data_IF_127461336761
#
_entry.id   IF_127461336761
#
_cell.length_a   1.000
_cell.length_b   1.000
_cell.length_c   1.000
_cell.angle_alpha   90.00
_cell.angle_beta   90.00
_cell.angle_gamma   90.00
#
_symmetry.space_group_name_H-M   'P 1'
#
loop_
_entity.id
_entity.type
_entity.pdbx_description
1 polymer ?
#
# COMPACT_ATOMS: atom_id res chain seq x y z
N UNK A 1 -13.69 11.15 -5.61
CA UNK A 1 -14.10 12.17 -4.75
C UNK A 1 -12.55 13.16 -4.82
N UNK A 2 -13.37 14.29 -4.59
CA UNK A 2 -12.14 15.64 -4.81
C UNK A 2 -12.28 16.60 -3.44
N UNK A 3 -13.72 16.49 -2.74
CA UNK A 3 -14.06 17.68 -1.78
C UNK A 3 -13.20 17.21 0.02
N UNK A 4 -13.31 17.71 0.85
CA UNK A 4 -12.57 17.50 1.98
C UNK A 4 -13.46 17.02 2.82
N UNK A 5 -13.39 16.28 3.68
CA UNK A 5 -13.80 15.19 4.58
C UNK A 5 -14.95 14.60 4.45
N UNK A 6 -14.52 13.91 3.55
CA UNK A 6 -15.39 12.68 3.19
C UNK A 6 -15.84 11.31 4.30
N UNK A 7 -16.52 10.77 4.74
CA UNK A 7 -16.38 9.68 5.92
C UNK A 7 -17.45 8.47 5.24
N UNK A 8 -17.02 7.41 4.90
CA UNK A 8 -17.76 6.15 4.41
C UNK A 8 -17.02 5.19 5.78
N UNK A 9 -18.56 4.95 5.99
CA UNK A 9 -18.83 3.90 7.39
C UNK A 9 -20.07 2.94 7.12
N UNK A 10 -19.48 1.38 7.75
CA UNK A 10 -20.25 0.14 7.56
C UNK A 10 -21.18 0.39 6.16
N UNK A 11 -20.48 0.22 5.56
CA UNK A 11 -20.75 0.11 3.71
C UNK A 11 -19.96 -1.54 3.12
N UNK A 12 -20.75 -2.06 2.27
CA UNK A 12 -20.97 -3.26 1.49
C UNK A 12 -20.42 -2.90 0.28
N UNK A 13 -19.62 -3.15 -0.25
CA UNK A 13 -19.01 -2.34 -1.45
C UNK A 13 -18.39 -3.65 -2.20
N UNK A 14 -19.00 -3.97 -3.37
CA UNK A 14 -18.13 -5.26 -4.70
C UNK A 14 -17.96 -4.40 -5.88
N UNK A 15 -16.87 -4.63 -6.48
CA UNK A 15 -16.87 -4.71 -8.03
C UNK A 15 -17.21 -5.92 -8.73
N UNK A 16 -18.18 -5.56 -10.05
CA UNK A 16 -19.05 -6.71 -10.18
C UNK A 16 -18.58 -6.76 -11.89
N UNK A 17 -17.55 -6.25 -12.54
CA UNK A 17 -16.76 -6.17 -13.75
C UNK A 17 -16.98 -7.00 -14.38
N UNK A 18 -17.27 -7.30 -15.71
CA UNK A 18 -16.76 -8.52 -16.34
C UNK A 18 -15.63 -8.37 -16.97
N UNK A 19 -15.09 -7.32 -17.20
CA UNK A 19 -13.40 -7.09 -17.23
C UNK A 19 -12.82 -6.41 -16.12
N UNK A 20 -12.03 -7.41 -15.25
CA UNK A 20 -11.44 -6.71 -13.77
C UNK A 20 -10.72 -5.10 -14.78
N UNK A 21 -10.05 -5.11 -15.57
CA UNK A 21 -9.22 -3.73 -16.15
C UNK A 21 -10.27 -2.78 -16.19
N UNK A 22 -11.75 -2.48 -15.72
CA UNK A 22 -12.54 -1.77 -15.93
C UNK A 22 -13.10 -1.33 -14.32
N UNK A 23 -12.56 -2.70 -13.45
CA UNK A 23 -12.59 -2.12 -12.42
C UNK A 23 -11.25 -2.05 -10.99
N UNK A 24 -11.21 -1.05 -11.65
CA UNK A 24 -9.97 -0.10 -11.22
C UNK A 24 -10.27 0.53 -9.48
N UNK A 25 -11.49 1.07 -8.97
CA UNK A 25 -10.70 1.37 -7.68
C UNK A 25 -12.74 1.47 -7.42
N UNK A 26 -12.68 1.38 -5.85
CA UNK A 26 -14.26 1.36 -5.22
C UNK A 26 -13.91 3.30 -4.97
N UNK A 27 -12.86 3.37 -4.15
CA UNK A 27 -12.92 4.89 -3.73
C UNK A 27 -11.44 5.57 -4.12
N UNK A 28 -11.37 6.06 -5.12
CA UNK A 28 -10.68 6.94 -6.03
C UNK A 28 -10.62 8.74 -5.17
N UNK A 29 -9.80 8.69 -4.30
CA UNK A 29 -9.61 10.00 -3.59
C UNK A 29 -8.31 10.67 -3.99
N UNK A 30 -8.57 11.92 -4.54
CA UNK A 30 -7.99 13.09 -4.91
C UNK A 30 -8.11 14.29 -5.15
N UNK A 31 -6.59 15.18 -5.22
CA UNK A 31 -6.91 16.83 -5.00
C UNK A 31 -7.21 17.11 -3.45
N UNK A 32 -7.73 17.95 -3.30
CA UNK A 32 -8.29 18.46 -2.01
C UNK A 32 -9.10 17.82 -0.97
N UNK A 33 -9.40 16.46 -1.18
CA UNK A 33 -10.18 15.68 -0.50
C UNK A 33 -9.06 15.44 0.56
N UNK A 34 -8.90 16.41 1.39
CA UNK A 34 -7.78 16.27 3.01
C UNK A 34 -9.38 15.49 4.01
N UNK A 35 -8.38 14.76 4.88
CA UNK A 35 -9.33 14.24 6.23
C UNK A 35 -10.18 12.80 6.09
N UNK A 36 -9.74 12.39 4.40
CA UNK A 36 -11.13 11.44 4.24
C UNK A 36 -10.90 9.82 5.31
N UNK A 37 -12.08 9.59 5.49
CA UNK A 37 -12.19 8.57 6.17
C UNK A 37 -13.15 7.44 5.38
N UNK A 38 -12.24 6.07 5.67
CA UNK A 38 -13.28 4.76 5.36
C UNK A 38 -12.59 4.15 6.61
N UNK A 39 -14.01 3.38 7.20
CA UNK A 39 -14.14 2.98 8.46
C UNK A 39 -15.20 1.25 8.61
N UNK A 40 -14.61 0.18 9.36
CA UNK A 40 -16.03 -0.98 9.64
C UNK A 40 -16.95 -1.21 8.19
N UNK A 41 -15.78 -1.58 7.22
CA UNK A 41 -16.64 -1.55 6.01
C UNK A 41 -15.56 -2.85 5.29
N UNK A 42 -16.49 -3.55 4.53
CA UNK A 42 -16.29 -4.72 3.90
C UNK A 42 -16.34 -3.52 2.00
N UNK A 43 -15.08 -4.15 1.66
CA UNK A 43 -14.72 -3.46 0.05
C UNK A 43 -14.03 -4.52 -0.62
N UNK A 44 -14.35 -5.36 -2.06
CA UNK A 44 -14.21 -6.73 -2.49
C UNK A 44 -14.22 -6.20 -3.94
N UNK A 45 -13.29 -7.01 -4.29
CA UNK A 45 -13.30 -7.04 -6.30
C UNK A 45 -13.37 -5.65 -6.96
N UNK A 46 -11.66 -5.02 -6.54
CA UNK A 46 -11.27 -3.90 -7.16
C UNK A 46 -9.34 -4.19 -6.81
N UNK A 47 -8.95 -3.72 -8.31
CA UNK A 47 -7.61 -3.60 -8.90
C UNK A 47 -7.05 -2.72 -7.67
N UNK A 48 -7.97 -1.85 -7.07
CA UNK A 48 -7.24 -1.21 -5.74
C UNK A 48 -8.41 -0.89 -4.73
N UNK A 49 -9.48 -1.23 -4.08
CA UNK A 49 -10.04 -0.50 -2.90
C UNK A 49 -10.30 0.30 -2.78
N UNK A 50 -9.36 0.98 -2.84
CA UNK A 50 -8.77 2.20 -2.19
C UNK A 50 -7.24 2.95 -3.10
N UNK A 51 -7.86 3.82 -3.70
CA UNK A 51 -6.79 5.26 -4.78
C UNK A 51 -6.48 6.12 -4.12
N UNK A 52 -5.68 6.82 -3.20
CA UNK A 52 -5.49 7.84 -3.47
C UNK A 52 -4.00 8.36 -3.92
N UNK A 53 -4.31 10.09 -4.42
CA UNK A 53 -3.29 10.45 -5.18
C UNK A 53 -3.44 11.99 -5.22
N UNK A 54 -2.28 12.61 -5.42
CA UNK A 54 -2.65 14.59 -6.08
C UNK A 54 -3.40 14.20 -7.15
N UNK A 55 -3.91 15.69 -7.45
CA UNK A 55 -4.37 16.17 -8.87
C UNK A 55 -4.28 17.74 -8.86
N UNK A 56 -4.19 18.13 -10.01
CA UNK A 56 -4.32 19.40 -10.18
C UNK A 56 -5.65 20.19 -10.09
N UNK A 57 -5.80 20.86 -9.14
CA UNK A 57 -6.78 22.30 -8.98
C UNK A 57 -6.34 23.02 -9.16
N UNK A 58 -6.94 24.19 -10.06
CA UNK A 58 -6.94 25.21 -10.79
C UNK A 58 -4.78 25.40 -11.00
N UNK A 59 -4.75 24.65 -11.75
CA UNK A 59 -3.11 24.51 -11.89
C UNK A 59 -2.19 24.19 -10.60
N UNK A 60 -2.73 24.01 -9.48
CA UNK A 60 -1.86 23.57 -8.36
C UNK A 60 -1.90 22.47 -7.84
N UNK A 61 -0.91 21.56 -8.11
CA UNK A 61 -0.82 20.15 -7.41
C UNK A 61 -1.38 20.02 -6.31
N UNK A 62 -2.32 19.67 -5.56
CA UNK A 62 -3.39 19.27 -4.05
C UNK A 62 -3.34 18.14 -3.61
N UNK A 63 -2.92 17.45 -2.39
CA UNK A 63 -2.84 16.45 -2.34
C UNK A 63 -3.90 15.94 -1.27
N UNK A 64 -4.65 15.08 -0.90
CA UNK A 64 -5.17 14.77 -0.04
C UNK A 64 -4.81 13.76 1.38
N UNK A 65 -3.83 14.82 1.83
CA UNK A 65 -3.12 14.63 2.83
C UNK A 65 -4.52 13.81 4.48
N UNK A 66 -3.42 12.93 5.01
CA UNK A 66 -4.17 13.07 6.54
C UNK A 66 -5.19 11.82 6.28
N UNK A 67 -5.55 10.90 5.19
CA UNK A 67 -6.83 9.86 5.39
C UNK A 67 -6.55 8.87 6.40
N UNK A 68 -7.63 8.10 6.90
CA UNK A 68 -7.56 7.02 7.94
C UNK A 68 -8.08 6.05 7.16
N UNK A 69 -8.01 4.72 7.06
CA UNK A 69 -8.25 3.62 6.83
C UNK A 69 -8.79 2.58 8.14
N UNK A 70 -9.53 2.28 8.75
CA UNK A 70 -9.61 1.73 10.12
C UNK A 70 -10.50 0.24 9.81
N UNK A 71 -10.41 -0.14 10.03
CA UNK A 71 -11.29 -1.53 10.67
C UNK A 71 -12.37 -2.19 9.95
N UNK A 72 -11.47 -2.11 8.31
CA UNK A 72 -12.36 -2.35 7.20
C UNK A 72 -11.26 -4.43 6.71
N UNK A 73 -12.87 -5.02 6.30
CA UNK A 73 -12.28 -6.02 5.44
C UNK A 73 -12.20 -5.68 3.57
N UNK A 74 -11.02 -5.98 3.71
CA UNK A 74 -10.68 -5.97 2.01
C UNK A 74 -9.92 -6.77 1.55
N UNK A 75 -10.73 -7.70 0.56
CA UNK A 75 -10.48 -8.52 0.07
C UNK A 75 -10.68 -8.77 -1.41
N UNK A 76 -10.25 -9.50 -2.18
CA UNK A 76 -10.88 -10.35 -3.12
C UNK A 76 -11.46 -11.74 -3.20
N UNK A 77 -12.60 -11.98 -3.95
CA UNK A 77 -12.95 -13.14 -4.45
C UNK A 77 -12.94 -14.35 -5.22
N UNK A 78 -11.68 -13.56 -5.94
CA UNK A 78 -10.97 -14.40 -7.18
C UNK A 78 -9.59 -13.60 -7.71
N UNK A 79 -8.91 -14.50 -8.20
CA UNK A 79 -7.59 -13.21 -8.94
C UNK A 79 -8.10 -12.42 -9.87
N UNK A 80 -7.54 -10.93 -9.91
CA UNK A 80 -7.67 -9.76 -10.57
C UNK A 80 -6.95 -10.25 -12.15
N UNK A 81 -7.91 -10.36 -12.96
CA UNK A 81 -7.33 -11.06 -14.38
C UNK A 81 -7.09 -9.24 -15.14
N UNK A 82 -6.05 -8.48 -14.78
CA UNK A 82 -5.32 -7.56 -15.24
C UNK A 82 -4.28 -7.24 -15.65
N UNK A 83 -3.81 -6.47 -16.57
CA UNK A 83 -2.44 -5.89 -16.82
C UNK A 83 -2.40 -4.56 -15.40
N UNK A 84 -3.62 -3.91 -14.99
CA UNK A 84 -2.90 -2.55 -14.26
C UNK A 84 -2.68 -3.40 -13.07
N UNK A 85 -2.36 -2.16 -12.10
CA UNK A 85 -1.37 -2.61 -10.60
C UNK A 85 -2.32 -3.09 -9.80
N UNK A 86 -2.40 -4.20 -9.14
CA UNK A 86 -3.35 -4.65 -8.00
C UNK A 86 -2.85 -4.27 -7.06
N UNK A 87 -2.84 -3.63 -6.36
CA UNK A 87 -2.80 -3.00 -4.88
C UNK A 87 -3.67 -2.46 -4.13
N UNK A 88 -4.58 -3.24 -2.79
CA UNK A 88 -5.65 -3.10 -2.60
C UNK A 88 -5.82 -1.71 -1.81
N UNK A 89 -4.95 -1.15 -1.54
CA UNK A 89 -4.69 -0.26 -0.56
C UNK A 89 -3.41 0.92 -1.19
N UNK A 90 -4.16 1.25 -2.36
CA UNK A 90 -2.56 2.25 -3.22
C UNK A 90 -2.93 3.55 -2.24
N UNK A 91 -1.75 4.10 -1.61
CA UNK A 91 -1.85 5.45 -1.73
C UNK A 91 -0.20 6.17 -1.68
N UNK A 92 -0.66 7.11 -2.35
CA UNK A 92 0.75 8.30 -3.54
C UNK A 92 0.48 9.38 -2.71
N UNK A 93 1.85 9.58 -2.72
CA UNK A 93 2.24 11.15 -2.52
C UNK A 93 1.65 11.75 -1.31
N UNK A 94 0.78 11.38 -0.52
CA UNK A 94 0.60 11.99 0.84
C UNK A 94 1.34 11.84 1.94
N UNK A 95 0.91 12.50 2.77
CA UNK A 95 1.92 12.22 3.80
C UNK A 95 0.79 12.18 5.04
N UNK A 96 0.97 11.54 5.87
CA UNK A 96 0.07 11.27 7.49
C UNK A 96 -1.07 10.29 7.23
N UNK A 97 -1.19 9.47 6.54
CA UNK A 97 -1.93 8.56 6.10
C UNK A 97 -1.71 7.64 7.31
N UNK A 98 -3.03 7.24 8.03
CA UNK A 98 -3.05 6.12 8.64
C UNK A 98 -3.90 4.76 8.27
N UNK A 99 -3.09 3.49 8.05
CA UNK A 99 -4.30 2.41 7.73
C UNK A 99 -3.76 1.55 8.70
N UNK A 100 -5.23 1.31 9.76
CA UNK A 100 -4.98 1.03 11.03
C UNK A 100 -5.77 0.04 11.48
N UNK A 101 -5.84 -1.60 11.88
CA UNK A 101 -6.83 -2.52 12.92
C UNK A 101 -7.83 -3.02 11.25
N UNK A 102 -7.44 -3.27 10.21
CA UNK A 102 -7.72 -3.52 8.71
C UNK A 102 -8.06 -5.36 8.57
N UNK A 103 -8.52 -6.41 7.89
CA UNK A 103 -8.19 -7.06 7.75
C UNK A 103 -8.08 -6.94 5.96
N UNK A 104 -6.84 -7.50 5.52
CA UNK A 104 -6.49 -7.66 3.97
C UNK A 104 -6.18 -8.90 3.65
N UNK A 105 -7.04 -9.37 2.39
CA UNK A 105 -6.55 -10.56 2.25
C UNK A 105 -6.87 -11.00 0.70
N UNK A 106 -6.18 -12.12 0.39
CA UNK A 106 -6.86 -12.46 -1.06
C UNK A 106 -6.56 -12.17 -2.19
N UNK A 107 -5.60 -11.31 -1.90
CA UNK A 107 -5.16 -10.12 -3.04
C UNK A 107 -4.38 -10.27 -4.46
N UNK A 108 -4.90 -11.58 -5.10
CA UNK A 108 -4.32 -12.16 -6.13
C UNK A 108 -4.20 -11.23 -7.15
N UNK A 109 -3.14 -11.21 -8.34
CA UNK A 109 -3.25 -10.61 -9.71
C UNK A 109 -2.83 -11.60 -10.64
N UNK A 110 -3.29 -11.84 -11.79
CA UNK A 110 -3.48 -12.74 -12.63
C UNK A 110 -3.29 -12.10 -14.21
N UNK A 111 -2.46 -11.48 -14.27
CA UNK A 111 -1.96 -10.75 -15.48
C UNK A 111 -1.13 -9.85 -15.15
N UNK A 112 -0.83 -9.70 -16.27
CA UNK A 112 1.11 -8.71 -16.42
C UNK A 112 2.39 -9.43 -15.60
N UNK A 113 2.99 -8.92 -14.93
CA UNK A 113 3.63 -9.60 -13.88
C UNK A 113 3.50 -10.22 -13.02
N UNK A 114 2.04 -10.37 -12.62
CA UNK A 114 1.42 -11.22 -11.83
C UNK A 114 1.92 -10.92 -10.13
N UNK A 115 2.48 -9.61 -9.98
CA UNK A 115 3.02 -9.08 -8.65
C UNK A 115 1.47 -7.97 -8.21
N UNK A 116 1.40 -8.01 -7.14
CA UNK A 116 0.34 -7.73 -6.06
C UNK A 116 1.03 -7.55 -4.73
N UNK A 117 -0.01 -6.24 -4.29
CA UNK A 117 0.19 -5.65 -2.74
C UNK A 117 -1.20 -5.73 -1.75
N UNK A 118 -0.53 -6.20 -0.84
CA UNK A 118 -1.93 -5.68 -0.01
C UNK A 118 -1.83 -4.03 0.49
N UNK A 119 -0.88 -3.40 0.97
CA UNK A 119 -0.61 -2.45 0.65
C UNK A 119 0.13 -1.43 0.59
N UNK A 120 0.27 -0.35 -0.32
CA UNK A 120 1.74 0.42 -0.02
C UNK A 120 1.03 1.98 0.45
N UNK A 121 2.35 2.60 0.86
CA UNK A 121 2.16 3.99 0.52
C UNK A 121 3.55 4.18 -0.12
N UNK A 122 4.06 5.33 -0.94
CA UNK A 122 4.77 5.74 -1.76
C UNK A 122 4.05 7.13 -2.77
N UNK A 123 5.58 7.52 -3.65
CA UNK A 123 5.39 8.73 -4.50
C UNK A 123 5.69 9.46 -3.61
N UNK A 124 6.96 10.02 -2.57
CA UNK A 124 7.16 11.19 -1.58
C UNK A 124 6.27 11.20 -1.13
N UNK A 125 5.56 10.50 -0.04
CA UNK A 125 4.61 10.45 1.06
C UNK A 125 5.62 10.31 2.20
N UNK A 126 4.88 10.64 3.45
CA UNK A 126 5.46 10.76 4.94
C UNK A 126 4.90 10.70 5.57
N UNK A 127 5.51 9.98 6.61
CA UNK A 127 4.77 9.99 8.30
C UNK A 127 3.74 8.68 8.07
N UNK A 128 3.36 8.02 6.92
CA UNK A 128 2.68 7.04 7.21
C UNK A 128 2.32 5.90 7.79
N UNK A 129 1.50 5.29 8.25
CA UNK A 129 1.81 4.69 9.75
C UNK A 129 0.35 3.02 8.96
N UNK A 130 0.81 2.14 9.05
CA UNK A 130 0.41 1.29 8.81
C UNK A 130 0.34 0.30 11.07
N UNK A 131 -0.97 -0.25 11.40
CA UNK A 131 -1.02 -0.76 12.58
C UNK A 131 -1.78 -1.20 12.34
N UNK A 132 -1.55 -2.60 13.70
CA UNK A 132 -2.42 -3.29 13.89
C UNK A 132 -3.43 -4.05 13.12
N UNK A 133 -2.98 -3.96 11.52
CA UNK A 133 -3.41 -4.81 10.41
C UNK A 133 -3.27 -6.10 10.45
N UNK A 134 -4.25 -6.81 9.84
CA UNK A 134 -4.05 -8.49 9.81
C UNK A 134 -4.51 -8.66 8.05
N UNK A 135 -3.10 -8.70 7.62
CA UNK A 135 -2.85 -9.29 6.14
C UNK A 135 -2.33 -10.73 5.43
N UNK A 136 -3.64 -11.01 5.22
CA UNK A 136 -3.43 -12.93 4.82
C UNK A 136 -3.22 -12.80 3.22
N UNK A 137 -2.07 -12.60 2.93
CA UNK A 137 -1.74 -12.96 1.68
C UNK A 137 -2.33 -13.80 0.66
N UNK A 138 -2.67 -15.18 1.51
CA UNK A 138 -3.60 -16.07 0.64
C UNK A 138 -4.61 -16.41 2.00
N UNK A 139 -5.70 -16.98 1.84
CA UNK A 139 -6.54 -17.64 2.81
C UNK A 139 -7.81 -18.39 2.24
N UNK A 140 -8.79 -17.97 1.50
CA UNK A 140 -9.64 -18.56 0.69
C UNK A 140 -9.07 -18.75 -0.64
N UNK A 141 -8.59 -17.67 -1.50
CA UNK A 141 -8.43 -18.57 -2.79
C UNK A 141 -7.01 -18.53 -3.18
N UNK A 142 -6.84 -19.99 -3.71
CA UNK A 142 -5.29 -20.51 -3.79
C UNK A 142 -5.03 -20.32 -5.47
N UNK A 143 -3.83 -19.83 -5.23
CA UNK A 143 -3.51 -19.28 -7.03
C UNK A 143 -2.05 -18.73 -6.80
N UNK A 144 -1.01 -18.87 -8.19
CA UNK A 144 -0.13 -18.33 -8.69
C UNK A 144 0.06 -16.83 -7.82
N UNK A 145 1.56 -15.83 -8.88
CA UNK A 145 1.63 -15.21 -8.42
C UNK A 145 2.75 -14.50 -7.35
N UNK A 146 3.14 -13.17 -7.59
CA UNK A 146 3.29 -12.50 -6.30
C UNK A 146 3.19 -11.74 -5.63
N UNK A 147 2.77 -11.86 -4.18
CA UNK A 147 2.09 -11.28 -3.60
C UNK A 147 2.58 -10.70 -1.92
N UNK A 148 2.91 -9.68 -1.91
CA UNK A 148 3.49 -8.92 -1.10
C UNK A 148 2.75 -8.03 0.05
N UNK A 149 3.01 -8.16 1.23
CA UNK A 149 2.34 -7.87 2.38
C UNK A 149 1.32 -6.52 2.28
N UNK A 150 2.90 -5.51 3.10
CA UNK A 150 3.01 -4.13 3.11
C UNK A 150 3.90 -3.40 2.57
N UNK A 151 3.79 -2.22 1.83
CA UNK A 151 5.18 -1.75 1.52
C UNK A 151 5.63 -0.21 1.63
N UNK A 152 6.75 0.25 1.68
CA UNK A 152 6.78 1.84 1.65
C UNK A 152 7.69 1.56 0.37
N UNK A 153 7.12 2.57 -0.65
CA UNK A 153 7.75 2.61 -2.20
C UNK A 153 7.34 1.63 -2.77
N UNK A 154 8.25 1.19 -4.15
CA UNK A 154 8.35 0.40 -5.06
C UNK A 154 7.13 0.74 -6.44
N UNK A 155 7.19 -0.44 -6.96
CA UNK A 155 6.18 -0.21 -8.05
C UNK A 155 6.49 1.20 -9.27
N UNK A 156 7.95 1.48 -9.70
CA UNK A 156 8.11 1.91 -10.39
C UNK A 156 8.32 3.67 -10.79
N UNK A 157 8.27 4.47 -9.61
CA UNK A 157 7.33 6.01 -9.70
C UNK A 157 8.22 6.51 -10.99
N UNK A 158 7.37 7.33 -11.99
CA UNK A 158 7.96 8.04 -12.69
C UNK A 158 8.35 9.63 -11.42
N UNK A 159 9.20 10.12 -12.11
CA UNK A 159 9.70 11.65 -11.10
C UNK A 159 8.84 12.49 -11.47
N UNK A 160 8.03 12.85 -12.51
CA UNK A 160 6.94 13.84 -12.90
C UNK A 160 5.39 13.73 -11.94
N UNK A 161 5.23 11.96 -10.86
CA UNK A 161 4.32 12.04 -10.19
C UNK A 161 5.05 11.77 -8.34
N UNK A 162 6.22 11.63 -8.52
CA UNK A 162 6.65 12.18 -7.11
C UNK A 162 6.57 13.91 -6.32
N UNK A 163 6.40 13.44 -5.30
CA UNK A 163 6.16 14.36 -4.38
C UNK A 163 7.28 14.52 -4.10
N UNK A 164 8.05 15.65 -3.22
CA UNK A 164 7.11 17.12 -3.76
C UNK A 164 7.18 17.93 -4.71
N UNK A 165 8.18 17.44 -5.66
CA UNK A 165 8.25 18.37 -7.05
C UNK A 165 7.81 17.50 -8.44
N UNK A 166 6.64 16.76 -8.36
CA UNK A 166 6.10 16.32 -9.75
C UNK A 166 6.66 16.97 -10.79
N UNK A 167 8.00 16.73 -11.00
CA UNK A 167 8.43 17.26 -12.38
C UNK A 167 9.41 15.81 -12.40
N UNK A 168 9.16 15.88 -14.06
CA UNK A 168 10.01 14.87 -14.88
C UNK A 168 11.36 15.38 -14.73
N UNK A 169 11.86 15.93 -14.71
CA UNK A 169 13.21 16.56 -14.29
C UNK A 169 13.78 16.11 -13.38
N UNK A 170 13.02 15.77 -12.06
CA UNK A 170 13.57 15.80 -10.64
C UNK A 170 13.41 14.32 -9.90
N UNK A 171 14.42 13.05 -10.30
CA UNK A 171 14.21 12.04 -9.70
C UNK A 171 13.62 12.07 -8.73
N UNK A 172 12.86 10.77 -8.43
CA UNK A 172 11.98 10.27 -7.43
C UNK A 172 12.86 9.39 -6.43
N UNK A 173 13.86 10.01 -5.43
CA UNK A 173 14.28 9.45 -5.04
C UNK A 173 14.44 8.55 -3.64
N UNK A 174 13.68 9.29 -2.92
CA UNK A 174 12.65 8.38 -1.64
C UNK A 174 11.34 8.39 -2.12
N UNK A 175 10.77 7.26 -2.34
CA UNK A 175 9.46 6.72 -2.55
C UNK A 175 8.72 7.35 -1.21
N UNK A 176 9.22 6.83 0.04
CA UNK A 176 8.55 7.48 1.38
C UNK A 176 9.26 7.62 2.51
N UNK A 177 9.26 9.03 3.40
CA UNK A 177 10.04 8.82 4.59
C UNK A 177 9.31 8.84 5.95
N UNK A 178 10.06 8.38 6.61
CA UNK A 178 9.71 7.97 8.06
C UNK A 178 8.31 7.60 8.49
N UNK A 179 8.49 6.29 7.86
CA UNK A 179 7.05 5.23 7.81
C UNK A 179 6.89 4.82 9.06
N UNK A 180 5.92 4.41 9.40
CA UNK A 180 5.99 3.12 10.79
C UNK A 180 4.98 2.09 10.24
N UNK A 181 5.23 0.80 10.81
CA UNK A 181 4.54 -0.62 10.64
C UNK A 181 4.86 -0.77 11.82
N UNK A 182 3.42 -0.85 12.35
CA UNK A 182 3.72 -1.35 13.88
C UNK A 182 2.72 -2.49 14.21
N UNK A 183 2.91 -3.21 14.94
CA UNK A 183 2.16 -4.47 15.68
C UNK A 183 1.17 -4.74 14.45
N UNK A 184 1.45 -5.19 13.29
CA UNK A 184 1.07 -5.57 12.45
C UNK A 184 1.47 -7.27 12.67
N UNK A 185 0.20 -8.49 11.75
CA UNK A 185 0.44 -9.44 11.75
C UNK A 185 0.01 -9.85 10.05
N UNK A 186 1.46 -10.38 9.45
CA UNK A 186 1.44 -10.62 7.54
C UNK A 186 1.57 -12.22 7.64
N UNK A 187 0.64 -12.94 6.96
CA UNK A 187 0.87 -14.26 7.18
C UNK A 187 0.74 -14.65 5.83
N UNK A 188 1.28 -15.87 4.97
CA UNK A 188 1.35 -16.56 3.93
C UNK A 188 1.06 -15.45 2.65
N UNK A 189 2.41 -14.73 2.53
CA UNK A 189 2.80 -13.96 1.51
C UNK A 189 3.93 -14.81 0.51
N UNK A 190 3.59 -15.28 -0.85
CA UNK A 190 4.78 -15.92 -1.70
C UNK A 190 5.83 -14.78 -1.49
N UNK A 191 5.74 -14.04 -1.45
CA UNK A 191 6.99 -13.04 -1.58
C UNK A 191 7.48 -12.46 0.29
N UNK A 192 7.87 -10.81 0.41
CA UNK A 192 8.12 -10.47 1.42
C UNK A 192 7.02 -10.17 2.20
N UNK A 193 6.99 -10.33 3.32
CA UNK A 193 5.88 -9.52 4.38
C UNK A 193 5.75 -7.83 4.14
N UNK A 194 6.96 -7.33 4.49
CA UNK A 194 7.19 -6.10 3.91
C UNK A 194 8.16 -5.59 3.27
N UNK A 195 8.01 -4.76 2.45
CA UNK A 195 9.07 -4.51 1.46
C UNK A 195 9.11 -2.80 1.32
N UNK A 196 10.70 -2.44 2.02
CA UNK A 196 10.94 -1.09 2.02
C UNK A 196 12.08 -1.04 0.72
N UNK A 197 11.29 0.10 -0.29
CA UNK A 197 12.14 0.25 -1.43
C UNK A 197 12.13 1.85 -1.61
N UNK A 198 12.87 2.05 -1.67
CA UNK A 198 13.73 3.52 -2.06
C UNK A 198 13.22 4.14 -0.11
N UNK A 199 12.74 3.99 0.54
CA UNK A 199 12.33 4.34 1.73
C UNK A 199 13.31 4.89 2.40
N UNK A 200 13.70 5.78 3.44
CA UNK A 200 13.82 6.33 4.25
C UNK A 200 13.47 6.67 5.59
N UNK A 201 14.33 6.29 6.59
CA UNK A 201 13.66 6.54 8.14
C UNK A 201 12.71 5.60 8.39
N UNK A 202 12.20 4.23 7.95
CA UNK A 202 11.35 3.69 8.38
C UNK A 202 11.61 2.74 9.60
N UNK A 203 10.76 2.64 10.25
CA UNK A 203 10.39 2.11 11.43
C UNK A 203 9.39 0.64 11.45
N UNK A 204 10.24 -1.00 11.60
CA UNK A 204 9.02 -1.88 11.67
C UNK A 204 9.11 -2.47 12.98
N UNK A 205 8.23 -2.33 13.72
CA UNK A 205 8.07 -2.55 15.25
C UNK A 205 7.34 -3.29 15.60
N UNK A 206 7.41 -4.71 16.37
CA UNK A 206 6.94 -5.02 17.15
C UNK A 206 5.77 -6.13 16.26
N UNK A 207 6.13 -6.51 14.49
CA UNK A 207 5.52 -7.23 13.75
C UNK A 207 5.31 -8.53 14.05
N UNK A 208 4.37 -9.46 13.73
CA UNK A 208 4.78 -11.01 14.08
C UNK A 208 4.59 -11.37 11.92
N UNK A 209 5.15 -12.05 11.33
CA UNK A 209 5.43 -12.34 10.30
C UNK A 209 5.58 -13.92 9.58
N UNK A 210 4.57 -14.63 9.34
CA UNK A 210 4.83 -15.85 9.30
C UNK A 210 4.29 -17.11 7.64
N UNK A 211 5.15 -17.73 7.61
CA UNK A 211 5.14 -18.04 6.19
C UNK A 211 5.25 -17.34 5.25
N UNK A 212 6.58 -16.62 5.02
CA UNK A 212 6.90 -15.53 4.56
C UNK A 212 8.39 -15.29 3.98
N UNK A 213 8.94 -15.08 2.38
CA UNK A 213 9.86 -14.97 2.12
C UNK A 213 11.20 -14.09 3.35
N UNK A 214 10.28 -12.96 3.75
CA UNK A 214 11.45 -12.12 4.61
C UNK A 214 10.78 -10.66 5.33
N UNK A 215 11.19 -9.73 4.93
CA UNK A 215 11.52 -8.61 5.23
C UNK A 215 12.48 -7.72 4.59
N UNK A 216 12.65 -7.02 3.26
CA UNK A 216 13.39 -6.62 2.86
C UNK A 216 13.46 -5.03 2.42
N UNK A 217 15.03 -4.57 2.76
CA UNK A 217 15.36 -3.27 2.60
C UNK A 217 16.06 -3.13 1.72
N UNK A 218 15.84 -2.20 0.65
CA UNK A 218 15.88 -2.41 -1.12
C UNK A 218 16.36 -0.83 -1.58
N UNK A 219 18.03 -0.55 -2.23
CA UNK A 219 18.34 0.49 -2.78
C UNK A 219 18.85 1.48 -1.55
N UNK A 220 20.12 2.05 -1.87
CA UNK A 220 21.24 3.03 -1.19
C UNK A 220 20.38 4.04 -0.60
N UNK A 221 19.18 4.53 -1.35
CA UNK A 221 18.37 5.63 -0.40
C UNK A 221 17.52 4.37 0.48
N UNK A 222 17.54 3.35 0.94
CA UNK A 222 16.42 2.84 1.45
C UNK A 222 17.45 2.72 2.80
N UNK A 223 16.36 3.64 4.37
CA UNK A 223 17.02 3.25 5.56
C UNK A 223 15.86 2.63 6.63
N UNK A 224 16.04 2.39 7.62
CA UNK A 224 15.29 2.40 8.82
C UNK A 224 15.70 1.39 9.66
N UNK A 225 14.63 0.68 10.66
CA UNK A 225 15.28 -0.27 11.77
C UNK A 225 14.05 -1.43 11.80
N UNK A 226 14.36 -2.32 12.16
CA UNK A 226 13.44 -3.68 12.47
C UNK A 226 13.67 -4.17 13.58
N UNK A 227 12.60 -3.55 14.71
CA UNK A 227 13.60 -3.64 16.34
C UNK A 227 11.43 -4.81 16.41
N UNK A 228 12.48 -6.08 17.62
CA UNK A 228 11.50 -6.51 18.26
C UNK A 228 10.02 -6.99 17.17
N UNK A 229 10.70 -8.02 15.96
CA UNK A 229 9.40 -8.40 14.90
C UNK A 229 9.78 -10.03 15.16
N UNK A 230 8.84 -10.42 14.92
CA UNK A 230 9.24 -11.74 15.30
C UNK A 230 8.44 -12.50 14.00
N UNK A 231 9.38 -13.20 12.83
CA UNK A 231 9.58 -13.90 11.46
C UNK A 231 9.88 -14.78 11.30
N UNK A 232 9.23 -15.64 10.77
CA UNK A 232 9.72 -16.76 9.47
C UNK A 232 10.42 -16.28 8.55
N UNK A 233 11.38 -16.62 8.55
CA UNK A 233 12.40 -15.76 6.97
C UNK A 233 13.42 -15.36 7.71
N UNK A 234 13.83 -14.36 6.60
CA UNK A 234 15.49 -13.20 6.87
C UNK A 234 14.75 -11.44 6.62
N UNK A 235 15.28 -10.79 7.57
CA UNK A 235 15.73 -9.53 7.01
C UNK A 235 16.94 -9.00 6.26
N UNK A 236 16.51 -8.73 4.99
CA UNK A 236 17.84 -8.49 4.22
C UNK A 236 17.85 -6.96 3.76
N UNK A 237 19.04 -6.30 4.32
CA UNK A 237 19.73 -5.02 2.96
C UNK A 237 19.66 -5.73 1.74
N UNK A 238 19.00 -5.10 0.84
CA UNK A 238 19.63 -5.05 -0.92
C UNK A 238 19.83 -4.18 -1.52
N UNK A 239 20.89 -4.16 -2.40
CA UNK A 239 21.11 -3.18 -3.05
C UNK A 239 21.66 -2.10 -3.07
N UNK A 240 22.13 -2.04 -1.70
CA UNK A 240 23.05 -0.97 -1.14
C UNK A 240 21.97 -0.36 0.10
N UNK A 241 20.92 -0.88 0.47
CA UNK A 241 20.50 -0.71 1.76
C UNK A 241 20.76 -0.78 2.89
N UNK A 242 20.64 -0.27 4.16
CA UNK A 242 20.97 0.01 5.28
C UNK A 242 20.10 -0.40 6.40
N UNK A 243 19.87 -1.04 7.29
CA UNK A 243 18.92 -1.42 8.47
C UNK A 243 20.01 -1.37 9.83
N UNK A 244 19.03 -0.98 10.50
CA UNK A 244 19.40 -1.09 12.52
C UNK A 244 18.56 -2.18 12.91
#
# INVERSE_FOLDING_TARGET
MRGAHWHFEGLDVRGVCADDSACEHAFHVVGGAVGFVLRLSRVLDFNAQLKVNGALVDGVMTLPHGGLVEGNDVSDTRPRSTENPVTKLNIDSVDRSVVRANVLRDFHKDGGNGTSYGAFMKRGGSGGRFERNLVLCTRDVTTGGTRIGLSFGGGGTGPQFCAPAFDAAVPCDVEHTGGVLQNNIVVACSDVAVYLNRSAATKVLFNTFIAISGLDFRFDNTSGEAVANVLSGAIRDRDGATSA
#
